data_IF_153578504973
#
_entry.id   IF_153578504973
#
_cell.length_a   1.000
_cell.length_b   1.000
_cell.length_c   1.000
_cell.angle_alpha   90.00
_cell.angle_beta   90.00
_cell.angle_gamma   90.00
#
_symmetry.space_group_name_H-M   'P 1'
#
loop_
_entity.id
_entity.type
_entity.pdbx_description
1 polymer ?
#
# COMPACT_ATOMS: atom_id res chain seq x y z
N UNK A 1 -58.23 10.96 -6.50
CA UNK A 1 -57.42 11.41 -6.05
C UNK A 1 -56.83 12.03 -4.72
N UNK A 2 -56.36 10.85 -4.30
CA UNK A 2 -55.69 11.12 -2.92
C UNK A 2 -54.34 10.92 -3.16
N UNK A 3 -53.72 10.98 -4.04
CA UNK A 3 -52.15 10.73 -4.50
C UNK A 3 -51.50 11.96 -4.29
N UNK A 4 -52.06 13.30 -4.97
CA UNK A 4 -51.28 14.23 -4.70
C UNK A 4 -51.27 14.81 -3.00
N UNK A 5 -51.85 14.36 -2.56
CA UNK A 5 -51.46 15.06 -1.04
C UNK A 5 -50.25 14.02 0.06
N UNK A 6 -49.97 12.41 -0.85
CA UNK A 6 -49.25 12.02 -0.71
C UNK A 6 -47.25 12.27 -1.34
N UNK A 7 -47.50 12.69 -2.64
CA UNK A 7 -46.60 12.92 -3.42
C UNK A 7 -46.05 14.15 -2.76
N UNK A 8 -46.86 15.06 -1.95
CA UNK A 8 -45.99 16.23 -1.61
C UNK A 8 -45.39 16.39 0.06
N UNK A 9 -45.72 15.04 0.78
CA UNK A 9 -45.14 14.70 1.80
C UNK A 9 -43.85 13.67 1.55
N UNK A 10 -44.09 13.14 0.40
CA UNK A 10 -42.67 12.32 0.34
C UNK A 10 -41.47 12.91 -0.08
N UNK A 11 -42.19 14.03 -0.71
CA UNK A 11 -41.51 14.97 -1.22
C UNK A 11 -40.59 16.15 0.41
N UNK A 12 -41.38 16.11 0.87
CA UNK A 12 -40.62 17.05 2.20
C UNK A 12 -39.47 15.79 3.30
N UNK A 13 -40.13 15.01 3.08
CA UNK A 13 -38.70 13.90 3.86
C UNK A 13 -37.52 13.70 3.44
N UNK A 14 -37.52 14.06 1.93
CA UNK A 14 -36.32 13.64 1.08
C UNK A 14 -35.47 15.04 1.27
N UNK A 15 -36.25 16.09 1.57
CA UNK A 15 -35.24 17.22 2.12
C UNK A 15 -34.26 17.30 3.31
N UNK A 16 -34.92 16.94 4.58
CA UNK A 16 -33.91 16.58 5.68
C UNK A 16 -32.95 15.71 5.69
N UNK A 17 -32.35 15.25 4.76
CA UNK A 17 -30.87 14.60 4.83
C UNK A 17 -29.81 15.14 4.40
N UNK A 18 -30.01 16.71 4.54
CA UNK A 18 -28.64 17.36 3.89
C UNK A 18 -28.03 17.78 5.13
N UNK A 19 -27.92 17.17 5.98
CA UNK A 19 -27.28 17.02 7.23
C UNK A 19 -25.63 17.32 7.15
N UNK A 20 -25.12 18.43 6.22
CA UNK A 20 -23.76 18.93 6.57
C UNK A 20 -23.24 18.44 7.28
N UNK A 21 -22.53 16.92 6.50
CA UNK A 21 -21.22 16.69 7.52
C UNK A 21 -20.03 18.03 7.48
N UNK A 22 -20.24 19.64 7.91
CA UNK A 22 -19.41 20.19 8.56
C UNK A 22 -18.77 19.06 9.35
N UNK A 23 -17.16 18.98 8.69
CA UNK A 23 -16.58 18.42 9.17
C UNK A 23 -16.20 19.57 9.99
N UNK A 24 -16.02 19.23 11.32
CA UNK A 24 -15.41 20.79 11.87
C UNK A 24 -13.38 20.46 11.63
N UNK A 25 -12.91 21.31 10.53
CA UNK A 25 -11.58 21.30 10.28
C UNK A 25 -11.73 21.84 11.56
N UNK A 26 -10.93 21.34 12.26
CA UNK A 26 -10.27 21.67 13.66
C UNK A 26 -8.98 22.36 12.59
N UNK A 27 -8.30 23.96 13.03
CA UNK A 27 -7.31 24.06 12.41
C UNK A 27 -5.61 23.73 12.76
N UNK A 28 -6.11 22.48 12.78
CA UNK A 28 -4.82 21.68 13.12
C UNK A 28 -4.15 20.97 12.05
N UNK A 29 -3.76 22.10 11.12
CA UNK A 29 -2.77 21.51 10.24
C UNK A 29 -1.84 20.76 10.49
N UNK A 30 -2.08 19.42 10.39
CA UNK A 30 -0.99 18.23 10.83
C UNK A 30 0.23 18.09 9.27
N UNK A 31 0.84 19.41 9.41
CA UNK A 31 1.65 19.49 8.11
C UNK A 31 3.07 18.19 7.90
N UNK A 32 2.86 17.27 9.02
CA UNK A 32 3.59 15.81 8.37
C UNK A 32 3.23 15.43 7.13
N UNK A 33 3.91 15.24 6.55
CA UNK A 33 4.39 14.92 5.25
C UNK A 33 3.63 13.46 5.17
N UNK A 34 3.29 12.49 3.65
CA UNK A 34 2.57 11.34 3.66
C UNK A 34 4.14 10.63 3.75
N UNK A 35 3.93 9.36 4.41
CA UNK A 35 5.41 8.44 4.42
C UNK A 35 5.86 8.60 2.40
N UNK A 36 7.31 8.14 2.57
CA UNK A 36 8.56 8.24 1.68
C UNK A 36 9.03 7.16 1.64
N UNK A 37 8.48 6.18 0.59
CA UNK A 37 8.74 4.86 0.17
C UNK A 37 9.97 4.51 -1.23
N UNK A 38 11.35 4.73 -0.71
CA UNK A 38 11.77 4.15 -1.92
C UNK A 38 11.92 2.47 -1.77
N UNK A 39 11.60 1.95 -2.61
CA UNK A 39 11.37 0.16 -3.88
C UNK A 39 12.77 0.32 -4.03
N UNK A 40 13.52 -0.74 -3.48
CA UNK A 40 15.19 -0.87 -3.85
C UNK A 40 15.17 -2.18 -4.82
N UNK A 41 14.76 -3.06 -4.40
CA UNK A 41 14.98 -5.14 -4.58
C UNK A 41 13.12 -5.46 -4.95
N UNK A 42 12.94 -6.09 -5.47
CA UNK A 42 11.83 -6.64 -5.90
C UNK A 42 11.99 -8.19 -6.91
N UNK A 43 12.81 -8.97 -6.31
CA UNK A 43 13.35 -10.09 -7.11
C UNK A 43 12.86 -11.86 -6.74
N UNK A 44 12.43 -12.41 -7.32
CA UNK A 44 12.16 -14.12 -7.24
C UNK A 44 13.34 -14.63 -7.16
N UNK A 45 13.18 -15.16 -5.73
CA UNK A 45 14.30 -16.11 -4.99
C UNK A 45 13.75 -17.73 -5.28
N UNK A 46 13.17 -18.47 -5.91
CA UNK A 46 12.95 -19.36 -5.80
C UNK A 46 11.55 -19.71 -5.59
N UNK A 47 11.11 -19.91 -4.76
CA UNK A 47 9.57 -20.08 -4.04
C UNK A 47 9.76 -18.16 -3.57
N UNK A 48 9.87 -17.65 -2.64
CA UNK A 48 10.13 -16.59 -2.07
C UNK A 48 10.18 -15.17 -3.16
N UNK A 49 9.53 -13.67 -2.79
CA UNK A 49 9.70 -12.45 -3.60
C UNK A 49 10.64 -12.19 -2.21
N UNK A 50 11.81 -11.74 -2.44
CA UNK A 50 12.47 -10.54 -1.68
C UNK A 50 12.32 -8.84 -2.07
N UNK A 51 12.12 -8.62 -0.93
CA UNK A 51 11.63 -7.53 -0.98
C UNK A 51 11.89 -6.15 -0.47
N UNK A 52 13.07 -5.34 -0.72
CA UNK A 52 13.42 -4.52 0.22
C UNK A 52 13.20 -2.91 -0.48
N UNK A 53 13.49 -1.94 0.88
CA UNK A 53 13.19 -0.78 0.58
C UNK A 53 13.71 0.27 1.94
N UNK A 54 13.59 1.41 1.40
CA UNK A 54 14.12 2.19 2.45
C UNK A 54 12.87 3.23 2.62
N UNK A 55 12.14 3.15 4.30
CA UNK A 55 10.35 3.45 4.44
C UNK A 55 10.93 5.32 5.42
N UNK A 56 10.31 5.95 5.42
CA UNK A 56 10.41 7.29 6.20
C UNK A 56 8.93 7.24 6.73
N UNK A 57 8.16 7.50 7.96
CA UNK A 57 7.14 8.25 8.23
C UNK A 57 6.55 8.90 9.24
N UNK A 58 7.03 10.35 8.70
CA UNK A 58 7.13 11.23 10.46
C UNK A 58 5.69 10.93 10.83
N UNK A 59 4.72 10.70 10.52
CA UNK A 59 3.88 10.31 11.12
C UNK A 59 3.65 8.79 12.01
N UNK A 60 4.72 8.40 11.79
CA UNK A 60 4.43 6.58 12.05
C UNK A 60 4.44 5.33 11.59
N UNK A 61 4.84 4.13 11.44
CA UNK A 61 4.05 3.35 10.51
C UNK A 61 2.75 2.91 11.33
N UNK A 62 1.81 2.67 10.57
CA UNK A 62 0.28 1.87 11.00
C UNK A 62 0.34 0.84 10.53
N UNK A 63 0.37 0.54 8.97
CA UNK A 63 0.50 -0.19 8.50
C UNK A 63 1.59 -0.36 6.83
N UNK A 64 1.90 -1.23 6.42
CA UNK A 64 2.61 -1.95 5.37
C UNK A 64 2.16 -3.24 4.65
N UNK A 65 1.49 -2.83 2.99
CA UNK A 65 1.04 -3.70 2.35
C UNK A 65 1.29 -4.20 1.23
N UNK A 66 2.13 -5.41 1.00
CA UNK A 66 3.07 -5.88 -0.30
C UNK A 66 1.93 -6.45 -0.91
N UNK A 67 0.91 -5.71 -2.70
CA UNK A 67 0.83 -6.45 -3.43
C UNK A 67 1.34 -6.93 -4.31
N UNK A 68 1.23 -8.02 -4.96
CA UNK A 68 1.68 -8.48 -6.23
C UNK A 68 0.92 -8.92 -7.46
N UNK A 69 0.81 -7.83 -8.63
CA UNK A 69 -0.25 -7.85 -9.50
C UNK A 69 0.20 -7.95 -10.48
N UNK A 70 -0.56 -8.86 -11.65
CA UNK A 70 -0.53 -8.86 -13.01
C UNK A 70 0.30 -7.63 -13.36
N UNK A 71 1.06 -7.59 -14.57
CA UNK A 71 1.60 -6.56 -15.26
C UNK A 71 0.69 -5.43 -15.74
N UNK A 72 -0.58 -5.62 -15.71
CA UNK A 72 -1.52 -4.61 -15.95
C UNK A 72 -2.28 -4.11 -14.64
N UNK A 73 -1.62 -4.68 -13.63
CA UNK A 73 -2.05 -4.56 -12.35
C UNK A 73 -3.78 -4.80 -12.10
N UNK A 74 -4.46 -4.95 -12.63
CA UNK A 74 -5.46 -5.59 -12.73
C UNK A 74 -6.18 -6.62 -11.95
N UNK A 75 -5.39 -7.89 -11.82
CA UNK A 75 -5.15 -8.87 -11.04
C UNK A 75 -4.55 -9.20 -9.72
N UNK A 76 -4.69 -8.65 -8.51
CA UNK A 76 -4.07 -9.24 -7.68
C UNK A 76 -3.65 -10.86 -7.46
N UNK A 77 -2.51 -11.00 -7.57
CA UNK A 77 -1.92 -12.51 -7.38
C UNK A 77 -1.84 -12.66 -5.38
N UNK A 78 -0.92 -11.93 -5.15
CA UNK A 78 -0.70 -11.94 -3.32
C UNK A 78 -1.29 -10.75 -3.11
N UNK A 79 -1.51 -10.67 -2.19
CA UNK A 79 -1.46 -9.68 -0.94
C UNK A 79 -1.30 -9.92 0.68
N UNK A 80 -0.10 -9.43 0.67
CA UNK A 80 0.89 -9.30 2.06
C UNK A 80 0.60 -8.56 2.77
N UNK A 81 0.35 -8.28 3.77
CA UNK A 81 0.06 -7.53 5.68
C UNK A 81 1.28 -7.54 5.80
N UNK A 82 2.65 -6.92 6.15
CA UNK A 82 3.34 -6.81 7.27
C UNK A 82 2.92 -6.45 8.33
N UNK A 83 3.17 -7.83 8.99
CA UNK A 83 3.19 -8.13 10.55
C UNK A 83 4.26 -7.79 11.53
N UNK A 84 3.70 -7.66 12.73
CA UNK A 84 5.02 -7.46 13.62
C UNK A 84 5.67 -6.24 13.99
N UNK A 85 6.40 -6.24 15.60
CA UNK A 85 6.75 -4.94 16.11
C UNK A 85 7.73 -3.85 15.56
N UNK A 86 8.47 -5.05 14.33
CA UNK A 86 9.90 -4.43 13.67
C UNK A 86 9.51 -3.48 13.07
N UNK A 87 8.42 -3.53 12.28
CA UNK A 87 8.20 -2.01 11.73
C UNK A 87 6.79 -1.19 11.78
N UNK A 88 5.99 -1.82 12.55
CA UNK A 88 4.73 -0.78 13.14
C UNK A 88 5.00 -0.40 14.40
N UNK A 89 4.66 1.24 13.97
CA UNK A 89 4.99 2.22 15.18
C UNK A 89 6.76 3.01 15.05
N UNK A 90 7.14 2.66 14.20
CA UNK A 90 8.61 2.76 14.23
C UNK A 90 8.47 4.54 12.75
N UNK A 91 9.08 4.99 12.95
CA UNK A 91 9.53 6.76 12.05
C UNK A 91 10.29 5.90 10.81
N UNK A 92 11.44 5.26 10.68
CA UNK A 92 12.07 5.06 9.68
C UNK A 92 12.58 3.58 9.98
N UNK A 93 12.95 2.72 8.61
CA UNK A 93 13.47 1.64 8.18
C UNK A 93 14.17 1.60 7.40
N UNK A 94 15.67 1.87 7.30
CA UNK A 94 16.34 2.24 6.62
C UNK A 94 16.77 0.64 5.72
N UNK A 95 16.25 -0.40 6.24
CA UNK A 95 16.99 -1.74 5.90
C UNK A 95 15.54 -2.75 5.84
N UNK A 96 14.20 -2.22 5.09
CA UNK A 96 13.02 -2.95 5.07
C UNK A 96 13.14 -4.20 4.11
N UNK A 97 13.57 -5.64 4.89
CA UNK A 97 13.71 -6.68 4.38
C UNK A 97 12.39 -7.66 4.31
N UNK A 98 12.06 -8.09 3.47
CA UNK A 98 10.90 -8.83 3.97
C UNK A 98 11.06 -9.94 2.78
N UNK A 99 10.66 -11.56 3.14
CA UNK A 99 10.65 -12.70 2.00
C UNK A 99 9.08 -12.65 2.34
N UNK A 100 8.23 -12.85 0.99
CA UNK A 100 7.06 -13.15 0.65
C UNK A 100 6.83 -14.83 0.32
N UNK A 101 6.14 -15.70 0.50
CA UNK A 101 6.10 -16.85 -0.06
C UNK A 101 5.17 -16.73 -1.21
N UNK A 102 5.40 -17.21 -2.31
CA UNK A 102 4.90 -16.98 -4.16
C UNK A 102 4.63 -18.75 -4.62
N UNK A 103 4.92 -19.52 -3.35
CA UNK A 103 4.89 -20.99 -4.07
C UNK A 103 3.23 -21.25 -4.49
N UNK A 104 3.33 -21.60 -5.71
CA UNK A 104 1.66 -21.73 -6.16
C UNK A 104 1.03 -20.79 -6.63
N UNK A 105 1.25 -19.41 -6.45
CA UNK A 105 0.92 -18.42 -6.53
C UNK A 105 0.53 -17.36 -8.29
N UNK A 106 1.57 -18.41 -9.01
CA UNK A 106 1.93 -17.93 -10.39
C UNK A 106 2.44 -16.46 -10.48
N UNK A 107 3.05 -16.28 -9.17
CA UNK A 107 3.89 -14.78 -9.65
C UNK A 107 5.73 -15.26 -10.61
N UNK A 108 5.38 -13.90 -11.34
CA UNK A 108 6.43 -14.21 -12.57
C UNK A 108 7.59 -12.97 -12.46
N UNK A 109 8.22 -12.97 -13.60
CA UNK A 109 8.94 -12.08 -13.41
C UNK A 109 8.22 -10.92 -14.32
N UNK A 110 8.50 -9.65 -14.22
CA UNK A 110 7.23 -8.69 -14.94
C UNK A 110 5.83 -8.16 -14.50
N UNK A 111 5.46 -9.50 -13.39
CA UNK A 111 4.52 -8.65 -12.42
C UNK A 111 4.74 -7.18 -11.85
N UNK A 112 3.79 -6.66 -11.43
CA UNK A 112 4.14 -5.32 -10.97
C UNK A 112 3.78 -5.80 -9.06
N UNK A 113 5.03 -5.45 -8.31
CA UNK A 113 4.91 -5.14 -6.63
C UNK A 113 4.87 -4.19 -6.58
N UNK A 114 3.75 -3.94 -5.37
CA UNK A 114 3.24 -2.93 -4.94
C UNK A 114 3.53 -2.11 -3.67
N UNK A 115 4.25 -1.52 -3.02
CA UNK A 115 4.68 -1.39 -1.18
C UNK A 115 3.99 -0.10 -1.02
N UNK A 116 2.30 -0.63 0.29
CA UNK A 116 1.95 0.87 0.32
C UNK A 116 1.70 1.00 2.27
N UNK A 117 2.16 2.11 2.27
CA UNK A 117 2.98 2.08 3.84
C UNK A 117 1.88 3.44 4.15
N UNK A 118 1.04 2.84 5.04
CA UNK A 118 0.35 4.07 5.63
C UNK A 118 0.98 4.40 7.19
N UNK A 119 0.72 5.71 7.69
CA UNK A 119 0.90 6.56 8.92
C UNK A 119 -0.06 6.30 9.84
N UNK A 120 0.16 6.68 10.99
CA UNK A 120 -0.83 7.01 12.12
C UNK A 120 -1.66 7.96 11.83
N UNK A 121 -1.72 8.36 10.70
CA UNK A 121 -2.32 9.73 10.58
C UNK A 121 -3.44 9.72 9.58
N UNK A 122 -2.98 8.66 8.77
CA UNK A 122 -4.01 7.76 7.50
C UNK A 122 -3.31 8.44 6.26
N UNK A 123 -2.31 9.02 6.40
CA UNK A 123 -1.74 8.84 4.92
C UNK A 123 -0.63 8.38 4.25
N UNK A 124 -1.30 7.83 3.64
CA UNK A 124 -0.54 6.45 2.51
C UNK A 124 0.48 7.30 1.37
N UNK A 125 1.43 5.93 0.89
CA UNK A 125 2.17 5.98 0.12
C UNK A 125 2.35 4.94 -0.84
N UNK A 126 2.18 4.42 -1.90
CA UNK A 126 2.70 3.53 -2.83
C UNK A 126 3.25 3.16 -3.51
N UNK A 127 4.96 2.79 -3.09
CA UNK A 127 5.80 2.61 -4.36
C UNK A 127 5.61 1.37 -5.32
N UNK A 128 5.58 1.27 -7.07
CA UNK A 128 5.65 0.35 -7.46
C UNK A 128 7.10 -0.04 -8.51
N UNK A 129 7.18 -1.49 -8.10
CA UNK A 129 8.38 -2.29 -9.29
C UNK A 129 7.84 -3.31 -9.96
N UNK A 130 8.26 -3.57 -11.31
CA UNK A 130 8.34 -4.83 -11.84
C UNK A 130 9.19 -5.70 -11.05
N UNK A 131 8.71 -6.69 -11.20
CA UNK A 131 9.68 -8.17 -10.49
C UNK A 131 10.47 -8.47 -11.16
N UNK A 132 11.67 -8.78 -10.83
CA UNK A 132 12.91 -9.49 -11.71
C UNK A 132 13.46 -10.42 -11.18
N UNK A 133 13.96 -11.31 -11.48
CA UNK A 133 14.81 -12.52 -11.23
C UNK A 133 15.78 -11.68 -9.97
N UNK A 134 16.48 -12.84 -9.53
CA UNK A 134 17.89 -12.47 -8.40
C UNK A 134 19.14 -12.57 -9.67
N UNK A 135 19.57 -11.43 -10.05
CA UNK A 135 20.73 -11.93 -11.02
C UNK A 135 21.70 -12.62 -10.53
N UNK A 136 22.55 -13.32 -10.58
CA UNK A 136 23.81 -14.15 -10.29
C UNK A 136 24.95 -12.80 -10.42
N UNK A 137 25.25 -12.68 -9.18
CA UNK A 137 26.69 -12.01 -9.44
C UNK A 137 27.90 -13.17 -9.26
N UNK A 138 27.78 -13.40 -10.65
CA UNK A 138 29.12 -14.27 -11.19
C UNK A 138 30.29 -13.26 -10.74
N UNK A 139 30.51 -14.00 -9.50
CA UNK A 139 32.17 -13.14 -9.37
C UNK A 139 33.07 -13.62 -10.12
N UNK A 140 33.31 -13.11 -11.23
CA UNK A 140 34.52 -12.79 -11.64
C UNK A 140 35.15 -12.41 -11.12
N UNK A 141 36.07 -13.58 -10.38
CA UNK A 141 37.23 -13.47 -9.81
C UNK A 141 37.98 -13.97 -10.89
N UNK A 142 38.37 -12.66 -11.69
CA UNK A 142 39.72 -13.21 -12.36
C UNK A 142 40.87 -12.71 -12.18
N UNK A 143 41.49 -14.31 -11.40
CA UNK A 143 43.08 -13.99 -11.19
C UNK A 143 43.81 -13.88 -12.06
N UNK A 144 44.90 -12.86 -12.12
CA UNK A 144 45.69 -13.04 -12.60
C UNK A 144 46.74 -13.30 -11.84
#
# INVERSE_FOLDING_TARGET
MNNLKYMCLLMALVSVMTIGFTSCSSDDYDDTPAPFVKLEEANIEGDELCVEANIVAQGRISSIVINVCDPSGSNVKVAYPVMGNKYIGVLNIEDFHVHVDIAGKNVSVGDLLTLTVTDANGRSTTAKKSITEEEDKDDNYNQK
#
